data_IF_058853225694
#
_entry.id   IF_058853225694
#
_cell.length_a   1.000
_cell.length_b   1.000
_cell.length_c   1.000
_cell.angle_alpha   90.00
_cell.angle_beta   90.00
_cell.angle_gamma   90.00
#
_symmetry.space_group_name_H-M   'P 1'
#
loop_
_entity.id
_entity.type
_entity.pdbx_description
1 polymer ?
#
# COMPACT_ATOMS: atom_id res chain seq x y z
N UNK A 1 1.04 -54.89 1.91
CA UNK A 1 1.87 -54.78 1.45
C UNK A 1 1.20 -53.56 0.89
N UNK A 2 1.37 -52.10 1.74
CA UNK A 2 0.92 -51.20 1.93
C UNK A 2 1.38 -49.96 0.81
N UNK A 3 1.28 -49.68 -0.40
CA UNK A 3 2.15 -48.48 -0.62
C UNK A 3 1.31 -47.31 -0.49
N UNK A 4 2.38 -46.57 0.68
CA UNK A 4 2.32 -44.92 1.32
C UNK A 4 2.34 -44.14 -0.47
N UNK A 5 1.29 -43.72 -1.04
CA UNK A 5 0.93 -42.49 -2.07
C UNK A 5 1.91 -41.43 -1.18
N UNK A 6 3.14 -41.02 -2.01
CA UNK A 6 4.16 -40.03 -2.14
C UNK A 6 3.74 -38.92 -2.31
N UNK A 7 2.83 -37.87 -1.80
CA UNK A 7 2.23 -36.77 -1.86
C UNK A 7 3.11 -35.69 -2.74
N UNK A 8 2.59 -35.32 -4.03
CA UNK A 8 3.78 -34.40 -4.78
C UNK A 8 3.99 -33.28 -4.24
N UNK A 9 5.16 -33.22 -4.17
CA UNK A 9 5.53 -31.78 -3.13
C UNK A 9 5.69 -30.88 -4.98
N UNK A 10 4.45 -30.50 -4.71
CA UNK A 10 4.75 -29.06 -5.83
C UNK A 10 5.20 -27.78 -5.17
N UNK A 11 6.69 -27.61 -5.32
CA UNK A 11 7.46 -26.41 -5.29
C UNK A 11 6.50 -25.75 -5.30
N UNK A 12 5.92 -24.68 -3.96
CA UNK A 12 4.70 -23.48 -4.80
C UNK A 12 5.89 -22.18 -5.24
N UNK A 13 6.44 -22.24 -6.74
CA UNK A 13 6.88 -21.34 -7.10
C UNK A 13 6.11 -19.81 -7.16
N UNK A 14 5.18 -19.99 -6.61
CA UNK A 14 4.03 -19.26 -6.20
C UNK A 14 4.66 -18.24 -5.12
N UNK A 15 4.55 -16.88 -5.49
CA UNK A 15 4.45 -16.21 -3.96
C UNK A 15 3.26 -15.67 -3.43
N UNK A 16 3.51 -16.24 -1.81
CA UNK A 16 2.20 -16.13 -1.09
C UNK A 16 2.00 -14.59 -0.59
N UNK A 17 0.25 -14.56 0.14
CA UNK A 17 0.45 -13.13 0.36
C UNK A 17 1.33 -12.60 1.09
N UNK A 18 1.57 -13.54 2.40
CA UNK A 18 2.15 -13.40 3.23
C UNK A 18 3.41 -13.00 2.86
N UNK A 19 4.26 -13.89 1.95
CA UNK A 19 5.71 -13.61 1.55
C UNK A 19 5.73 -12.16 0.55
N UNK A 20 4.38 -12.04 -0.13
CA UNK A 20 4.56 -10.37 -0.78
C UNK A 20 4.75 -9.36 0.33
N UNK A 21 3.65 -9.49 1.18
CA UNK A 21 3.64 -8.63 2.37
C UNK A 21 4.96 -8.13 3.05
N UNK A 22 5.69 -9.50 3.50
CA UNK A 22 7.05 -9.42 3.98
C UNK A 22 8.13 -8.74 3.02
N UNK A 23 8.26 -9.50 1.77
CA UNK A 23 8.99 -8.69 1.22
C UNK A 23 8.47 -7.22 0.78
N UNK A 24 7.90 -6.47 0.68
CA UNK A 24 7.82 -5.20 1.31
C UNK A 24 7.93 -4.39 1.68
N UNK A 25 7.46 -5.01 3.32
CA UNK A 25 8.22 -4.39 4.51
C UNK A 25 9.62 -4.60 4.44
N UNK A 26 10.57 -5.15 3.85
CA UNK A 26 12.06 -5.06 4.02
C UNK A 26 12.41 -4.29 2.98
N UNK A 27 11.95 -3.79 2.11
CA UNK A 27 12.37 -2.34 1.26
C UNK A 27 12.82 -0.76 2.04
N UNK A 28 13.50 -0.22 1.96
CA UNK A 28 14.17 0.99 2.15
C UNK A 28 11.78 1.79 2.31
N UNK A 29 11.83 3.21 2.78
CA UNK A 29 10.44 4.01 2.94
C UNK A 29 10.35 4.22 1.62
N UNK A 30 11.08 4.77 1.18
CA UNK A 30 10.91 5.40 -0.55
C UNK A 30 10.23 4.49 -1.40
N UNK A 31 11.12 3.33 -1.37
CA UNK A 31 11.38 1.84 -2.39
C UNK A 31 9.87 1.26 -2.02
N UNK A 32 9.51 1.46 -0.68
CA UNK A 32 7.55 1.05 -0.54
C UNK A 32 7.13 1.93 -1.17
N UNK A 33 7.05 3.54 -0.92
CA UNK A 33 6.31 4.29 -2.05
C UNK A 33 6.22 4.31 -3.10
N UNK A 34 7.15 3.75 -4.08
CA UNK A 34 7.21 4.20 -5.32
C UNK A 34 7.06 2.99 -5.62
N UNK A 35 7.05 1.53 -5.22
CA UNK A 35 6.43 0.13 -5.26
C UNK A 35 4.77 0.58 -5.18
N UNK A 36 4.56 0.94 -4.41
CA UNK A 36 2.54 1.40 -3.77
C UNK A 36 2.42 1.99 -5.35
N UNK A 37 2.79 3.15 -5.46
CA UNK A 37 2.70 4.06 -6.84
C UNK A 37 2.55 2.96 -8.33
N UNK A 38 3.79 2.61 -8.63
CA UNK A 38 4.03 1.89 -9.72
C UNK A 38 2.84 0.51 -9.96
N UNK A 39 2.36 -0.08 -8.68
CA UNK A 39 1.30 -1.06 -8.78
C UNK A 39 -0.01 -0.39 -8.84
N UNK A 40 -0.22 0.53 -8.14
CA UNK A 40 -1.56 1.48 -8.39
C UNK A 40 -1.62 1.92 -10.09
N UNK A 41 -0.38 2.25 -10.92
CA UNK A 41 -0.42 2.17 -12.04
C UNK A 41 -0.85 1.12 -12.88
N UNK A 42 -0.03 0.29 -12.46
CA UNK A 42 -0.29 -1.18 -12.95
C UNK A 42 -1.52 -1.78 -13.28
N UNK A 43 -2.21 -1.16 -11.63
CA UNK A 43 -3.95 -2.29 -11.49
C UNK A 43 -4.58 -1.01 -12.34
N UNK A 44 -4.35 -0.40 -13.09
CA UNK A 44 -5.16 1.06 -13.70
C UNK A 44 -5.59 1.74 -12.83
N UNK A 45 -5.56 1.91 -12.06
CA UNK A 45 -6.88 2.16 -10.96
C UNK A 45 -7.79 1.33 -10.51
N UNK A 46 -8.13 0.37 -11.21
CA UNK A 46 -8.91 -0.82 -11.05
C UNK A 46 -9.34 -1.74 -9.74
N UNK A 47 -8.19 -1.01 -8.79
CA UNK A 47 -8.44 -1.22 -7.04
C UNK A 47 -9.94 -0.83 -7.31
N UNK A 48 -10.93 -1.42 -6.85
CA UNK A 48 -12.23 -1.70 -6.27
C UNK A 48 -11.71 -1.49 -4.75
N UNK A 49 -11.51 -0.52 -3.99
CA UNK A 49 -12.13 -0.60 -2.55
C UNK A 49 -13.48 -0.74 -2.73
N UNK A 50 -13.63 -1.14 -1.37
CA UNK A 50 -15.51 -1.54 -1.04
C UNK A 50 -16.54 0.20 -1.54
N UNK A 51 -15.50 0.81 -1.68
CA UNK A 51 -16.05 1.97 -2.21
C UNK A 51 -15.82 2.11 -3.80
N UNK A 52 -17.19 1.89 -4.57
CA UNK A 52 -16.39 1.97 -6.01
C UNK A 52 -16.43 4.22 -6.16
N UNK A 53 -16.63 4.66 -5.36
CA UNK A 53 -16.56 6.14 -6.11
C UNK A 53 -15.57 6.94 -5.07
N UNK A 54 -15.10 8.43 -5.68
CA UNK A 54 -14.36 9.16 -4.91
C UNK A 54 -14.82 9.80 -3.43
N UNK A 55 -16.43 9.73 -4.03
CA UNK A 55 -17.02 10.23 -2.12
C UNK A 55 -16.99 9.71 -1.19
N UNK A 56 -17.28 7.76 -1.81
CA UNK A 56 -17.06 7.17 -0.64
C UNK A 56 -15.79 6.86 0.02
N UNK A 57 -14.61 6.77 -1.12
CA UNK A 57 -13.59 6.54 -0.62
C UNK A 57 -13.13 8.02 0.51
N UNK A 58 -13.57 9.42 0.20
CA UNK A 58 -12.96 10.59 1.05
C UNK A 58 -13.93 10.37 2.44
N UNK A 59 -14.89 9.82 2.09
CA UNK A 59 -15.75 9.58 3.97
C UNK A 59 -15.26 8.33 4.57
N UNK A 60 -14.25 7.46 4.30
CA UNK A 60 -13.69 6.30 4.41
C UNK A 60 -12.40 6.86 4.94
N UNK A 61 -11.88 7.85 4.11
CA UNK A 61 -10.69 8.15 4.73
C UNK A 61 -10.73 9.63 5.54
N UNK A 62 -11.87 9.92 5.61
CA UNK A 62 -12.27 10.75 6.69
C UNK A 62 -11.73 12.55 6.75
N UNK A 63 -11.24 13.05 8.02
CA UNK A 63 -10.93 14.54 7.69
C UNK A 63 -9.02 14.70 7.24
N UNK A 64 -8.09 13.77 7.60
CA UNK A 64 -7.05 13.48 7.10
C UNK A 64 -6.72 13.64 6.31
N UNK A 65 -7.27 12.90 5.38
CA UNK A 65 -7.27 12.88 3.57
C UNK A 65 -6.82 14.34 3.30
N UNK A 66 -7.78 15.62 4.26
CA UNK A 66 -8.20 17.26 3.26
C UNK A 66 -6.73 18.18 3.93
N UNK A 67 -6.40 17.58 5.35
CA UNK A 67 -5.43 17.88 6.29
C UNK A 67 -3.70 17.65 5.47
N UNK A 68 -3.76 16.44 5.12
CA UNK A 68 -2.72 16.11 4.01
C UNK A 68 -2.87 17.13 2.75
N UNK A 69 -3.94 17.34 2.18
CA UNK A 69 -4.07 18.05 0.61
C UNK A 69 -3.22 19.58 1.23
N UNK A 70 -3.72 20.19 2.53
CA UNK A 70 -3.18 21.55 2.78
C UNK A 70 -1.88 21.76 2.93
N UNK A 71 -0.81 20.46 3.24
CA UNK A 71 0.12 20.88 4.05
C UNK A 71 0.70 20.84 2.20
N UNK A 72 2.28 21.44 2.29
CA UNK A 72 3.09 21.63 1.00
C UNK A 72 3.51 20.39 0.79
N UNK A 73 3.92 20.30 -0.24
CA UNK A 73 4.59 19.21 -1.15
C UNK A 73 5.73 18.31 -0.71
N UNK A 74 6.43 19.08 0.25
CA UNK A 74 7.84 18.40 1.21
C UNK A 74 7.14 17.90 2.51
N UNK A 75 6.25 18.32 3.35
CA UNK A 75 5.49 17.89 3.99
C UNK A 75 4.22 16.71 3.67
N UNK A 76 3.68 16.79 2.76
CA UNK A 76 3.25 15.85 2.28
C UNK A 76 3.77 14.53 1.90
N UNK A 77 4.83 14.44 1.35
CA UNK A 77 6.06 13.45 1.15
C UNK A 77 6.68 13.10 2.14
N UNK A 78 6.53 13.73 3.11
CA UNK A 78 7.17 13.76 4.65
C UNK A 78 6.56 12.82 5.56
N UNK A 79 4.74 13.40 5.39
CA UNK A 79 3.73 12.49 6.05
C UNK A 79 4.35 10.97 5.32
N UNK A 80 3.63 11.05 4.11
CA UNK A 80 3.85 9.73 3.60
C UNK A 80 4.91 8.92 4.05
N UNK A 81 5.81 8.95 3.94
CA UNK A 81 7.36 8.54 4.57
C UNK A 81 6.91 8.36 5.81
N UNK A 82 6.53 8.86 6.88
CA UNK A 82 6.38 8.94 8.37
C UNK A 82 5.23 7.63 8.43
N UNK A 83 3.77 7.33 7.47
CA UNK A 83 3.15 6.71 7.69
C UNK A 83 3.72 5.43 7.97
N UNK A 84 4.86 5.23 6.63
CA UNK A 84 5.60 3.96 6.58
C UNK A 84 6.81 3.58 7.14
N UNK A 85 7.38 4.89 7.76
CA UNK A 85 8.36 4.86 9.25
C UNK A 85 7.61 3.80 10.00
N UNK A 86 6.22 4.09 10.58
CA UNK A 86 5.99 4.60 11.51
C UNK A 86 6.17 4.99 12.51
N UNK A 87 6.42 6.51 11.47
CA UNK A 87 6.77 7.64 12.65
C UNK A 87 5.58 7.85 14.27
N UNK A 88 6.07 7.98 15.14
CA UNK A 88 5.22 8.70 16.07
C UNK A 88 4.94 10.58 16.07
N UNK A 89 3.97 11.21 15.38
CA UNK A 89 2.74 11.94 15.29
C UNK A 89 2.07 12.02 15.45
N UNK A 90 1.15 13.02 15.50
CA UNK A 90 -0.57 13.38 15.52
C UNK A 90 -1.27 12.50 14.08
N UNK A 91 -0.96 12.78 13.10
CA UNK A 91 -1.20 12.76 11.93
C UNK A 91 -1.08 11.20 12.10
N UNK A 92 -0.15 10.63 11.71
CA UNK A 92 -0.18 8.81 12.29
C UNK A 92 -0.58 8.35 12.83
N UNK A 93 -0.54 9.01 13.91
CA UNK A 93 -2.25 8.48 15.08
C UNK A 93 -3.23 8.03 14.79
N UNK A 94 -3.86 9.48 13.65
CA UNK A 94 -5.12 9.48 13.34
C UNK A 94 -5.39 8.78 12.27
N UNK A 95 -4.20 8.48 11.44
CA UNK A 95 -4.03 7.27 10.56
C UNK A 95 -4.09 6.36 10.92
N UNK A 96 -3.58 5.74 12.35
CA UNK A 96 -3.62 4.71 12.94
C UNK A 96 -4.95 4.35 13.50
N UNK A 97 -5.96 5.26 13.82
CA UNK A 97 -7.00 4.92 14.23
C UNK A 97 -7.98 4.43 12.83
N UNK A 98 -7.81 4.45 11.88
CA UNK A 98 -8.63 4.45 10.50
C UNK A 98 -8.87 2.93 10.60
N UNK A 99 -9.84 2.00 10.38
CA UNK A 99 -9.71 0.82 9.99
C UNK A 99 -9.13 0.40 8.91
N UNK A 100 -8.49 -1.07 8.48
CA UNK A 100 -7.92 -1.27 7.18
C UNK A 100 -8.50 -1.25 6.11
N UNK A 101 -10.19 -0.94 5.89
CA UNK A 101 -10.51 -0.89 4.86
C UNK A 101 -10.55 0.91 4.54
N UNK A 102 -10.66 1.54 5.88
CA UNK A 102 -10.63 2.99 5.77
C UNK A 102 -9.04 3.50 5.07
N UNK A 103 -8.03 2.81 6.06
CA UNK A 103 -6.75 3.07 5.54
C UNK A 103 -5.99 2.70 3.54
N UNK A 104 -7.35 1.67 3.09
CA UNK A 104 -6.82 1.48 1.35
C UNK A 104 -7.44 2.19 1.08
N UNK A 105 -9.06 2.82 1.77
CA UNK A 105 -9.50 3.84 0.56
C UNK A 105 -8.77 4.95 0.88
N UNK A 106 -8.21 5.68 2.20
CA UNK A 106 -6.95 6.57 2.32
C UNK A 106 -6.16 6.72 1.14
N UNK A 107 -5.12 5.71 1.15
CA UNK A 107 -4.28 5.19 0.33
C UNK A 107 -4.76 5.20 -1.55
N UNK A 108 -5.61 5.35 -1.95
CA UNK A 108 -6.19 5.09 -3.19
C UNK A 108 -6.76 6.77 -3.66
N UNK A 109 -7.37 7.19 -2.42
CA UNK A 109 -7.62 8.28 -2.80
C UNK A 109 -6.53 9.47 -2.82
N UNK A 110 -5.59 9.25 -2.02
CA UNK A 110 -3.93 10.21 -2.41
C UNK A 110 -3.39 9.86 -3.70
N UNK A 111 -3.47 8.62 -4.27
CA UNK A 111 -3.12 7.98 -5.35
C UNK A 111 -3.53 9.22 -6.48
N UNK A 112 -4.88 9.13 -6.17
CA UNK A 112 -6.32 9.79 -7.42
C UNK A 112 -5.67 11.37 -7.30
N UNK A 113 -5.27 12.20 -6.17
CA UNK A 113 -4.77 13.58 -5.59
C UNK A 113 -3.35 13.67 -6.17
N UNK A 114 -2.52 12.35 -6.09
CA UNK A 114 -1.20 12.32 -6.80
C UNK A 114 -1.54 12.28 -8.04
N UNK A 115 -2.22 12.00 -9.09
CA UNK A 115 -2.58 12.23 -10.22
C UNK A 115 -2.86 13.45 -11.13
N UNK A 116 -3.54 14.26 -10.16
CA UNK A 116 -4.54 15.22 -10.33
C UNK A 116 -3.49 16.63 -10.22
N UNK A 117 -2.79 16.48 -9.08
CA UNK A 117 -1.53 17.29 -8.75
C UNK A 117 -2.11 17.95 -7.51
N UNK A 118 -2.89 17.38 -6.61
CA UNK A 118 -3.38 18.37 -5.61
C UNK A 118 -2.17 17.52 -4.40
N UNK A 119 -1.70 16.65 -4.87
CA UNK A 119 -1.13 15.98 -3.88
C UNK A 119 0.64 15.77 -4.42
N UNK A 120 1.41 15.67 -4.06
CA UNK A 120 2.78 16.15 -4.36
C UNK A 120 2.98 14.72 -5.38
N UNK A 121 2.95 15.00 -6.38
CA UNK A 121 3.30 13.46 -7.65
C UNK A 121 4.52 12.67 -7.66
N UNK A 122 4.21 11.72 -7.85
CA UNK A 122 5.60 10.89 -8.52
C UNK A 122 6.61 11.66 -9.63
N UNK A 123 7.62 11.84 -9.90
CA UNK A 123 8.77 12.51 -10.49
C UNK A 123 7.84 11.45 -11.85
N UNK A 124 8.19 12.16 -13.10
CA UNK A 124 8.06 11.18 -14.67
C UNK A 124 9.16 10.13 -14.58
N UNK A 125 10.49 10.96 -13.95
CA UNK A 125 11.33 10.20 -14.24
C UNK A 125 12.16 8.69 -13.36
N UNK A 126 11.16 8.80 -12.39
CA UNK A 126 11.16 7.86 -11.31
C UNK A 126 11.84 6.72 -11.73
N UNK A 127 12.26 6.10 -11.14
CA UNK A 127 12.71 4.39 -11.59
C UNK A 127 12.49 3.63 -10.48
N UNK A 128 12.15 2.57 -10.22
CA UNK A 128 12.37 1.62 -9.20
C UNK A 128 13.43 0.96 -8.69
N UNK A 129 13.83 0.80 -7.51
CA UNK A 129 15.35 -0.03 -7.50
C UNK A 129 15.09 -1.03 -8.13
N UNK A 130 16.33 -2.20 -7.94
CA UNK A 130 16.32 -3.37 -8.44
C UNK A 130 15.65 -4.08 -7.28
N UNK A 131 15.96 -4.17 -6.18
CA UNK A 131 15.34 -4.90 -4.81
C UNK A 131 13.82 -4.39 -4.98
N UNK A 132 13.70 -3.21 -4.96
CA UNK A 132 11.69 -2.75 -5.46
C UNK A 132 11.32 -3.52 -6.64
N UNK A 133 12.00 -3.39 -8.43
CA UNK A 133 11.68 -4.03 -9.11
C UNK A 133 11.25 -5.63 -8.88
N UNK A 134 12.34 -5.92 -8.32
CA UNK A 134 11.98 -7.71 -7.60
C UNK A 134 11.35 -8.11 -6.99
N UNK A 135 10.60 -7.39 -6.23
CA UNK A 135 9.13 -7.30 -5.64
C UNK A 135 8.35 -7.28 -6.39
N UNK A 136 8.27 -6.39 -6.89
CA UNK A 136 7.00 -5.77 -8.25
C UNK A 136 6.94 -6.95 -8.92
N UNK A 137 7.50 -7.99 -9.23
CA UNK A 137 7.60 -9.03 -10.41
C UNK A 137 7.03 -10.24 -9.61
N UNK A 138 7.29 -10.42 -8.18
CA UNK A 138 5.97 -10.90 -7.33
C UNK A 138 5.14 -10.81 -7.03
N UNK A 139 4.75 -9.65 -7.04
CA UNK A 139 3.12 -8.78 -7.08
C UNK A 139 2.34 -9.38 -8.03
N UNK A 140 3.11 -9.01 -9.29
CA UNK A 140 2.01 -8.93 -10.96
C UNK A 140 2.08 -10.35 -11.24
N UNK A 141 2.33 -11.18 -10.49
CA UNK A 141 1.95 -12.85 -11.22
C UNK A 141 0.64 -13.33 -9.83
N UNK A 142 0.49 -12.39 -8.60
CA UNK A 142 -0.64 -13.16 -7.73
C UNK A 142 -1.62 -12.37 -8.45
N UNK A 143 -2.60 -12.92 -7.88
CA UNK A 143 -4.16 -12.99 -8.97
C UNK A 143 -4.62 -11.20 -8.44
N UNK A 144 -5.58 -10.88 -9.05
CA UNK A 144 -6.10 -9.48 -8.66
C UNK A 144 -6.44 -9.23 -6.98
N UNK A 145 -7.29 -10.18 -6.80
CA UNK A 145 -7.94 -10.22 -4.97
C UNK A 145 -6.54 -10.56 -4.37
N UNK A 146 -5.42 -11.20 -4.23
CA UNK A 146 -4.60 -11.23 -3.73
C UNK A 146 -3.71 -10.60 -3.82
N UNK A 147 -3.42 -9.57 -4.77
CA UNK A 147 -3.16 -8.06 -5.04
C UNK A 147 -3.43 -7.24 -4.02
N UNK A 148 -4.85 -7.43 -4.14
CA UNK A 148 -5.76 -5.92 -3.23
C UNK A 148 -5.95 -6.86 -1.73
N UNK A 149 -5.39 -8.15 -1.30
CA UNK A 149 -5.02 -8.48 -0.08
C UNK A 149 -3.79 -7.97 0.42
N UNK A 150 -2.87 -7.80 -0.39
CA UNK A 150 -1.66 -7.81 0.19
C UNK A 150 -1.74 -5.85 0.33
N UNK A 151 -2.21 -5.16 -0.47
CA UNK A 151 -2.26 -3.84 -0.41
C UNK A 151 -3.68 -3.54 0.47
N UNK A 152 -4.05 -3.84 1.40
CA UNK A 152 -5.03 -4.12 2.77
C UNK A 152 -4.38 -4.02 3.76
N UNK A 153 -3.12 -5.36 3.34
CA UNK A 153 -2.44 -5.77 4.65
C UNK A 153 -1.50 -4.77 4.66
N UNK A 154 -0.88 -4.25 3.85
CA UNK A 154 0.64 -3.31 3.70
C UNK A 154 -0.23 -1.81 4.47
N UNK A 155 -1.31 -1.26 3.79
CA UNK A 155 -1.89 -0.18 4.58
C UNK A 155 -2.16 -0.70 5.59
N UNK A 156 -2.92 -1.55 6.24
CA UNK A 156 -3.17 -1.91 7.61
C UNK A 156 -1.52 -1.48 8.45
N UNK A 157 -0.90 -2.21 8.35
CA UNK A 157 0.47 -2.04 9.21
C UNK A 157 1.36 -0.75 9.02
N UNK A 158 1.00 0.38 8.51
CA UNK A 158 1.28 1.92 8.41
C UNK A 158 0.35 2.66 9.27
N UNK A 159 1.86 3.66 9.72
CA UNK A 159 1.27 4.47 11.12
C UNK A 159 1.08 4.10 12.52
N UNK A 160 0.98 4.52 13.27
CA UNK A 160 0.88 3.85 14.89
C UNK A 160 -0.72 3.96 14.86
N UNK A 161 -0.99 2.64 15.58
CA UNK A 161 -2.42 2.70 16.10
C UNK A 161 -2.25 3.26 18.13
N UNK A 162 -2.46 4.04 18.62
CA UNK A 162 -2.02 4.46 19.75
C UNK A 162 -2.61 3.39 20.87
N UNK A 163 -3.61 2.83 20.63
CA UNK A 163 -4.43 1.92 21.12
C UNK A 163 -3.64 0.22 21.18
N UNK A 164 -2.90 0.05 20.30
CA UNK A 164 -1.92 -1.17 20.40
C UNK A 164 -0.49 -1.04 19.90
N UNK A 165 -0.11 0.61 20.15
CA UNK A 165 1.52 0.41 19.62
C UNK A 165 1.91 0.69 21.31
#
# INVERSE_FOLDING_TARGET
>A
MTIAADKPVYFNIFATVPDAVDSIQRLPVDDQLGLLWVLYENMGGLVTPAASGATDRIKLAGDLIYQVANLSHEEQLQFMRDLVAGTNNAMTRDYGCLTSNNKLAFWYQLAEWMRSGDVVPVPQDYQLSAPATAVLNKLIVLGFNQQIAVLRLIAGKMGINPLTA
#
